data_IF_354898108629
#
_entry.id   IF_354898108629
#
_cell.length_a   1.000
_cell.length_b   1.000
_cell.length_c   1.000
_cell.angle_alpha   90.00
_cell.angle_beta   90.00
_cell.angle_gamma   90.00
#
_symmetry.space_group_name_H-M   'P 1'
#
loop_
_entity.id
_entity.type
_entity.pdbx_description
1 polymer ?
#
# COMPACT_ATOMS: atom_id res chain seq x y z
N UNK A 1 26.37 14.02 -34.58
CA UNK A 1 24.81 13.68 -33.89
C UNK A 1 25.09 11.98 -33.84
N UNK A 2 24.64 11.74 -32.87
CA UNK A 2 24.27 10.44 -31.42
C UNK A 2 22.79 10.18 -32.32
N UNK A 3 22.15 9.36 -33.32
CA UNK A 3 20.76 9.07 -33.36
C UNK A 3 20.95 8.04 -31.93
N UNK A 4 19.91 8.11 -30.61
CA UNK A 4 19.57 7.63 -30.10
C UNK A 4 18.42 6.72 -30.85
N UNK A 5 18.86 5.43 -31.19
CA UNK A 5 17.90 4.02 -31.48
C UNK A 5 16.98 3.83 -29.99
N UNK A 6 15.58 4.35 -29.96
CA UNK A 6 14.61 3.86 -29.13
C UNK A 6 14.49 2.50 -29.35
N UNK A 7 14.93 1.72 -28.70
CA UNK A 7 14.68 0.02 -28.50
C UNK A 7 13.05 0.18 -27.64
N UNK A 8 11.51 0.49 -28.74
CA UNK A 8 10.58 0.51 -27.97
C UNK A 8 9.97 -0.66 -27.02
N UNK A 9 10.18 -1.26 -27.58
CA UNK A 9 10.09 -2.47 -26.67
C UNK A 9 10.56 -2.79 -25.54
N UNK A 10 12.00 -3.00 -25.27
CA UNK A 10 12.72 -2.37 -23.60
C UNK A 10 11.46 -1.70 -23.27
N UNK A 11 11.42 -0.75 -23.79
CA UNK A 11 10.87 0.72 -22.84
C UNK A 11 9.42 0.09 -22.58
N UNK A 12 8.49 -0.36 -22.80
CA UNK A 12 7.25 -1.17 -23.12
C UNK A 12 7.29 -1.51 -21.58
N UNK A 13 8.20 -2.82 -21.57
CA UNK A 13 8.72 -3.44 -20.78
C UNK A 13 8.36 -2.61 -19.06
N UNK A 14 9.17 -1.88 -19.01
CA UNK A 14 9.74 -1.08 -17.94
C UNK A 14 8.23 -0.36 -17.67
N UNK A 15 7.94 0.34 -18.77
CA UNK A 15 6.22 0.90 -18.40
C UNK A 15 5.42 0.01 -17.38
N UNK A 16 5.28 -1.21 -18.06
CA UNK A 16 4.55 -2.20 -17.75
C UNK A 16 4.68 -2.59 -16.00
N UNK A 17 6.44 -2.78 -16.23
CA UNK A 17 7.03 -3.66 -14.99
C UNK A 17 6.20 -2.07 -13.74
N UNK A 18 6.53 -1.11 -13.91
CA UNK A 18 6.10 -0.51 -13.29
C UNK A 18 4.34 -0.11 -12.80
N UNK A 19 3.79 -0.26 -13.47
CA UNK A 19 2.20 -0.56 -13.56
C UNK A 19 2.48 -1.53 -12.41
N UNK A 20 3.11 -2.66 -12.54
CA UNK A 20 2.69 -3.76 -11.78
C UNK A 20 3.14 -3.56 -10.00
N UNK A 21 3.85 -2.90 -10.07
CA UNK A 21 5.12 -2.50 -8.72
C UNK A 21 3.93 -1.51 -8.06
N UNK A 22 3.49 -0.81 -8.95
CA UNK A 22 1.49 0.08 -8.23
C UNK A 22 0.77 -0.77 -7.81
N UNK A 23 0.86 -1.40 -8.76
CA UNK A 23 -0.66 -2.48 -8.72
C UNK A 23 -0.30 -3.48 -7.23
N UNK A 24 0.68 -4.38 -7.22
CA UNK A 24 1.19 -5.04 -6.15
C UNK A 24 1.54 -3.84 -4.89
N UNK A 25 1.55 -2.80 -4.84
CA UNK A 25 2.14 -2.33 -3.90
C UNK A 25 0.71 -1.31 -3.11
N UNK A 26 -0.31 -1.54 -3.86
CA UNK A 26 -1.20 -0.88 -3.20
C UNK A 26 -2.65 -2.29 -2.81
N UNK A 27 -2.06 -3.51 -3.45
CA UNK A 27 -3.05 -4.53 -3.24
C UNK A 27 -2.62 -5.26 -2.40
N UNK A 28 -1.39 -5.03 -1.97
CA UNK A 28 -0.47 -6.09 -1.29
C UNK A 28 0.14 -5.61 0.02
N UNK A 29 1.36 -4.26 -0.37
CA UNK A 29 1.68 -3.87 0.81
C UNK A 29 0.88 -3.20 1.59
N UNK A 30 0.43 -2.85 1.23
CA UNK A 30 -0.69 -1.73 2.03
C UNK A 30 -1.95 -2.53 2.74
N UNK A 31 -2.40 -3.84 2.24
CA UNK A 31 -2.65 -4.30 3.01
C UNK A 31 -2.49 -4.86 4.00
N UNK A 32 -0.84 -5.01 4.12
CA UNK A 32 0.09 -5.53 5.27
C UNK A 32 -0.04 -4.57 6.84
N UNK A 33 -0.32 -5.28 7.82
CA UNK A 33 -0.63 -4.73 8.98
C UNK A 33 1.25 -3.83 9.25
N UNK A 34 0.97 -2.60 8.48
CA UNK A 34 2.85 -1.90 8.46
C UNK A 34 2.12 -0.35 8.48
N UNK A 35 2.80 0.40 9.59
CA UNK A 35 2.67 1.32 9.58
C UNK A 35 3.59 2.46 8.01
N UNK A 36 3.30 3.51 7.95
CA UNK A 36 3.64 4.10 6.89
C UNK A 36 5.08 4.43 7.37
N UNK A 37 5.69 4.52 8.11
CA UNK A 37 6.90 4.25 8.26
C UNK A 37 7.98 3.29 8.65
N UNK A 38 7.08 2.06 9.07
CA UNK A 38 7.80 0.77 8.60
C UNK A 38 7.86 0.47 6.97
N UNK A 39 6.89 0.26 6.46
CA UNK A 39 7.21 0.78 5.12
C UNK A 39 8.41 1.43 4.33
N UNK A 40 8.27 2.60 4.70
CA UNK A 40 9.39 3.88 4.18
C UNK A 40 10.90 2.87 4.72
N UNK A 41 10.54 2.65 5.93
CA UNK A 41 11.83 2.21 6.37
C UNK A 41 12.78 0.81 5.70
N UNK A 42 11.76 -0.19 5.45
CA UNK A 42 11.69 -1.37 5.31
C UNK A 42 12.27 -1.17 3.83
N UNK A 43 11.61 -0.71 3.05
CA UNK A 43 11.78 -0.08 1.47
C UNK A 43 13.46 0.54 1.87
N UNK A 44 13.42 1.66 2.18
CA UNK A 44 14.89 2.13 2.39
C UNK A 44 15.99 1.41 2.68
N UNK A 45 15.86 0.41 3.69
CA UNK A 45 16.78 -0.70 4.13
C UNK A 45 17.05 -1.33 2.81
N UNK A 46 15.76 -2.05 2.37
CA UNK A 46 15.89 -2.79 1.05
C UNK A 46 16.72 -2.08 -0.37
N UNK A 47 16.50 -1.06 -0.26
CA UNK A 47 17.31 0.03 -1.70
C UNK A 47 18.63 0.03 -0.91
N UNK A 48 19.20 0.15 0.43
CA UNK A 48 20.39 0.31 0.69
C UNK A 48 21.20 -1.44 0.56
N UNK A 49 20.57 -1.94 0.78
CA UNK A 49 20.87 -3.60 0.91
C UNK A 49 21.10 -3.75 -1.01
N UNK A 50 20.15 -3.50 -1.55
CA UNK A 50 20.21 -3.54 -3.30
C UNK A 50 21.52 -3.21 -3.67
N UNK A 51 21.78 -1.80 -3.40
CA UNK A 51 23.12 -0.84 -3.72
C UNK A 51 24.39 -1.67 -3.38
N UNK A 52 24.25 -2.09 -2.41
CA UNK A 52 25.21 -2.86 -1.69
C UNK A 52 25.58 -4.50 -2.65
N UNK A 53 24.51 -5.32 -2.96
CA UNK A 53 24.30 -6.14 -3.46
C UNK A 53 25.09 -5.62 -5.06
N UNK A 54 24.43 -4.73 -6.19
CA UNK A 54 24.50 -4.41 -6.81
C UNK A 54 26.06 -3.76 -7.55
N UNK A 55 27.08 -3.52 -6.15
CA UNK A 55 28.35 -2.93 -5.87
C UNK A 55 29.50 -4.26 -6.07
N UNK A 56 29.15 -4.94 -4.99
CA UNK A 56 29.71 -6.17 -4.56
C UNK A 56 29.91 -6.94 -5.02
N UNK A 57 28.57 -7.97 -6.20
CA UNK A 57 28.82 -9.36 -6.65
C UNK A 57 28.63 -8.94 -8.14
N UNK A 58 29.27 -7.66 -8.63
CA UNK A 58 29.39 -7.29 -10.37
C UNK A 58 28.07 -7.45 -11.01
N UNK A 59 27.07 -7.39 -10.39
CA UNK A 59 25.68 -7.35 -10.56
C UNK A 59 25.27 -6.52 -11.85
N UNK A 60 26.69 -5.22 -11.93
CA UNK A 60 26.79 -4.33 -13.36
C UNK A 60 26.95 -4.91 -14.58
N UNK A 61 27.68 -6.64 -14.78
CA UNK A 61 27.41 -7.46 -15.55
C UNK A 61 26.55 -7.67 -16.28
N UNK A 62 24.96 -8.13 -15.68
CA UNK A 62 23.88 -8.20 -16.14
C UNK A 62 22.54 -7.33 -16.35
N UNK A 63 22.67 -6.01 -14.88
CA UNK A 63 21.68 -5.01 -15.36
C UNK A 63 22.84 -3.37 -15.39
N UNK A 64 23.03 -2.84 -16.37
CA UNK A 64 24.04 -2.01 -16.80
C UNK A 64 23.09 -0.76 -15.93
N UNK A 65 21.67 -0.78 -15.93
CA UNK A 65 21.01 0.74 -15.45
C UNK A 65 21.06 0.53 -13.80
N UNK A 66 21.92 0.96 -12.93
CA UNK A 66 21.54 1.15 -11.50
C UNK A 66 20.13 2.05 -11.27
N UNK A 67 19.82 2.58 -11.56
CA UNK A 67 18.67 3.13 -11.90
C UNK A 67 17.49 2.75 -11.48
N UNK A 68 17.42 2.15 -12.75
CA UNK A 68 16.82 1.06 -13.46
C UNK A 68 16.37 -0.31 -12.13
N UNK A 69 17.31 -0.96 -11.78
CA UNK A 69 17.46 -1.89 -10.71
C UNK A 69 17.12 -1.72 -9.68
N UNK A 70 17.45 -0.31 -9.23
CA UNK A 70 16.95 0.27 -7.63
C UNK A 70 15.67 0.70 -7.44
N UNK A 71 15.27 1.54 -8.73
CA UNK A 71 13.73 2.46 -8.80
C UNK A 71 12.56 0.98 -9.46
N UNK A 72 12.87 0.17 -9.92
CA UNK A 72 12.09 -1.00 -10.66
C UNK A 72 12.00 -2.37 -10.31
N UNK A 73 13.28 -3.09 -10.04
CA UNK A 73 13.23 -4.26 -10.54
C UNK A 73 13.24 -4.84 -9.05
N UNK A 74 13.88 -3.61 -7.86
CA UNK A 74 13.95 -4.06 -6.24
C UNK A 74 13.03 -3.59 -5.40
N UNK A 75 11.78 -3.02 -6.11
CA UNK A 75 10.52 -2.38 -5.26
C UNK A 75 10.11 -3.85 -5.88
N UNK A 76 10.23 -4.15 -6.74
CA UNK A 76 9.12 -5.05 -7.52
C UNK A 76 9.34 -6.28 -6.90
N UNK A 77 10.50 -6.91 -6.20
CA UNK A 77 11.18 -8.04 -5.43
C UNK A 77 10.54 -7.94 -4.18
N UNK A 78 10.17 -6.51 -3.47
CA UNK A 78 10.04 -6.18 -2.37
C UNK A 78 7.93 -6.52 -2.38
N UNK A 79 7.65 -5.94 -3.14
CA UNK A 79 6.37 -6.10 -3.61
C UNK A 79 5.42 -7.43 -3.67
N UNK A 80 6.73 -8.24 -4.53
CA UNK A 80 6.12 -9.65 -4.46
C UNK A 80 6.15 -10.18 -3.43
N UNK A 81 7.71 -10.05 -2.49
CA UNK A 81 7.29 -10.27 -1.23
C UNK A 81 6.04 -10.85 -0.07
N UNK A 82 5.31 -9.27 -0.25
CA UNK A 82 3.88 -8.92 0.10
C UNK A 82 2.95 -9.88 0.10
N UNK A 83 3.34 -10.21 -1.77
CA UNK A 83 2.31 -10.92 -2.73
C UNK A 83 2.14 -12.60 -2.14
N UNK A 84 3.09 -12.98 -1.81
CA UNK A 84 3.46 -13.82 -1.52
C UNK A 84 3.00 -14.54 0.08
N UNK A 85 3.39 -13.27 0.55
CA UNK A 85 2.54 -13.55 2.00
C UNK A 85 0.82 -12.82 2.42
N UNK A 86 0.80 -12.33 1.52
CA UNK A 86 -0.69 -12.56 1.48
C UNK A 86 -1.26 -13.58 0.54
N UNK A 87 -0.72 -14.08 -0.39
CA UNK A 87 -1.53 -14.99 -0.94
C UNK A 87 -1.42 -16.31 -0.16
N UNK A 88 -0.36 -16.43 0.44
CA UNK A 88 -0.10 -17.84 1.57
C UNK A 88 -0.42 -17.51 2.84
N UNK A 89 -0.95 -16.41 3.33
CA UNK A 89 -1.58 -16.02 4.82
C UNK A 89 -2.44 -17.56 5.40
N UNK A 90 -2.77 -17.44 6.11
CA UNK A 90 -3.35 -18.47 6.85
C UNK A 90 -4.50 -18.33 7.62
N UNK A 91 -5.34 -18.67 8.84
CA UNK A 91 -6.20 -18.42 9.45
C UNK A 91 -6.74 -17.07 9.62
N UNK A 92 -8.27 -16.93 8.94
CA UNK A 92 -8.38 -15.52 9.49
C UNK A 92 -9.09 -15.03 10.76
N UNK A 93 -9.37 -14.21 11.27
CA UNK A 93 -9.47 -13.50 12.60
C UNK A 93 -10.44 -12.24 12.21
N UNK A 94 -11.74 -12.30 12.29
CA UNK A 94 -12.04 -10.85 12.54
C UNK A 94 -12.01 -10.52 13.80
N UNK A 95 -12.08 -9.17 13.52
CA UNK A 95 -12.50 -8.23 14.80
C UNK A 95 -13.42 -6.69 13.96
N UNK A 96 -14.09 -6.43 14.65
CA UNK A 96 -15.15 -5.71 14.87
C UNK A 96 -14.94 -3.94 15.37
N UNK A 97 -14.88 -2.75 15.25
CA UNK A 97 -14.72 -1.90 15.90
C UNK A 97 -15.61 -0.89 15.55
N UNK A 98 -16.43 -0.22 16.34
CA UNK A 98 -16.97 1.57 16.30
C UNK A 98 -16.09 2.15 16.14
N UNK A 99 -16.63 3.38 14.63
CA UNK A 99 -15.56 4.56 14.42
C UNK A 99 -16.80 5.51 14.34
N UNK A 100 -16.18 6.74 14.64
CA UNK A 100 -16.55 7.97 14.09
C UNK A 100 -16.12 8.45 13.02
N UNK A 101 -16.84 9.43 12.17
CA UNK A 101 -16.53 9.90 11.26
C UNK A 101 -16.34 11.51 11.22
N UNK A 102 -15.30 12.13 10.36
CA UNK A 102 -15.03 13.29 10.41
C UNK A 102 -16.19 14.25 9.91
N UNK A 103 -16.86 14.81 9.52
CA UNK A 103 -17.21 16.40 8.70
C UNK A 103 -16.51 17.01 8.79
N UNK A 104 -15.98 17.46 7.06
CA UNK A 104 -15.19 18.69 7.04
C UNK A 104 -15.34 19.68 6.21
N UNK A 105 -15.59 20.61 6.38
CA UNK A 105 -16.53 21.87 5.48
C UNK A 105 -15.17 22.55 4.64
N UNK A 106 -15.69 21.91 3.39
CA UNK A 106 -15.01 22.66 2.41
C UNK A 106 -14.99 24.32 2.20
N UNK A 107 -14.29 25.11 2.89
CA UNK A 107 -14.30 26.22 2.32
C UNK A 107 -13.91 26.92 0.81
N UNK A 108 -14.61 26.23 -0.19
CA UNK A 108 -14.14 26.51 -1.31
C UNK A 108 -15.01 28.22 -2.03
N UNK A 109 -14.38 28.98 -2.39
CA UNK A 109 -14.85 29.89 -2.94
C UNK A 109 -16.20 30.39 -3.24
N UNK A 110 -16.51 29.05 -4.03
CA UNK A 110 -18.08 29.48 -4.34
C UNK A 110 -19.23 28.39 -3.80
N UNK A 111 -18.71 28.01 -2.34
CA UNK A 111 -19.95 27.40 -1.54
C UNK A 111 -19.56 27.25 0.06
N UNK A 112 -19.63 28.44 0.71
CA UNK A 112 -18.68 27.91 1.84
C UNK A 112 -20.07 27.54 2.81
N UNK A 113 -20.27 26.26 2.66
CA UNK A 113 -21.23 25.34 3.30
C UNK A 113 -21.10 24.20 2.88
N UNK A 114 -20.57 23.75 2.27
CA UNK A 114 -20.46 22.09 1.35
C UNK A 114 -19.68 21.52 2.69
N UNK A 115 -20.43 20.53 3.61
CA UNK A 115 -20.09 19.74 4.42
C UNK A 115 -19.37 18.53 3.04
N UNK A 116 -18.01 17.96 3.44
CA UNK A 116 -17.52 16.84 2.74
C UNK A 116 -17.18 15.81 3.85
N UNK A 117 -17.64 14.61 3.73
CA UNK A 117 -17.45 13.25 4.67
C UNK A 117 -15.87 13.06 3.93
N UNK A 118 -15.06 13.09 5.33
CA UNK A 118 -14.09 12.06 5.65
C UNK A 118 -14.08 10.71 5.02
N UNK A 119 -13.12 10.46 3.87
CA UNK A 119 -12.74 9.17 3.49
C UNK A 119 -11.45 8.54 5.04
N UNK A 120 -11.55 9.43 5.79
CA UNK A 120 -10.82 8.02 7.02
C UNK A 120 -11.68 8.16 8.41
N UNK A 121 -11.87 7.13 8.88
CA UNK A 121 -12.59 6.94 9.89
C UNK A 121 -11.28 7.14 11.53
N UNK A 122 -12.39 7.06 12.42
CA UNK A 122 -11.37 7.45 13.82
C UNK A 122 -12.39 5.92 14.78
N UNK A 123 -11.12 4.97 15.38
CA UNK A 123 -11.85 3.67 15.69
C UNK A 123 -12.28 4.37 17.33
N UNK A 124 -12.85 3.90 18.01
CA UNK A 124 -13.12 4.52 19.21
C UNK A 124 -12.33 3.56 19.95
N UNK A 125 -11.29 2.60 19.61
CA UNK A 125 -9.83 2.20 20.26
C UNK A 125 -9.02 2.56 20.69
N UNK A 126 -8.77 3.37 19.19
CA UNK A 126 -7.53 3.95 19.41
C UNK A 126 -6.61 3.24 18.39
N UNK A 127 -6.71 1.67 18.16
CA UNK A 127 -6.43 0.31 17.45
C UNK A 127 -6.49 1.38 15.79
N UNK A 128 -4.93 0.79 14.95
CA UNK A 128 -4.88 1.23 13.89
C UNK A 128 -4.15 2.36 13.95
N UNK A 129 -4.12 3.41 14.66
CA UNK A 129 -3.85 4.93 14.94
C UNK A 129 -2.43 4.84 14.39
N UNK A 130 -1.32 4.02 13.85
CA UNK A 130 -0.38 4.52 13.02
C UNK A 130 -0.45 3.68 11.95
N UNK A 131 -1.67 2.99 11.25
CA UNK A 131 -2.09 2.10 10.18
C UNK A 131 -2.80 3.41 9.01
N UNK A 132 -2.51 4.48 8.85
CA UNK A 132 -3.35 4.83 8.09
C UNK A 132 -3.72 4.14 6.91
N UNK A 133 -3.65 3.63 6.31
CA UNK A 133 -4.40 2.67 5.21
C UNK A 133 -5.43 1.86 5.66
N UNK A 134 -5.12 1.48 6.80
CA UNK A 134 -6.72 0.58 7.40
C UNK A 134 -7.71 1.59 7.54
N UNK A 135 -7.62 3.11 7.86
CA UNK A 135 -8.45 3.84 8.37
C UNK A 135 -9.24 4.44 6.99
N UNK A 136 -8.45 4.34 5.91
CA UNK A 136 -8.79 5.36 4.85
C UNK A 136 -9.27 4.27 3.68
N UNK A 137 -10.57 5.02 3.29
CA UNK A 137 -11.94 4.44 2.16
C UNK A 137 -12.44 4.73 1.26
N UNK A 138 -12.55 4.76 -0.14
CA UNK A 138 -12.76 5.11 -0.79
C UNK A 138 -14.70 5.68 -0.94
N UNK A 139 -14.96 4.85 -0.32
CA UNK A 139 -16.68 4.75 -0.67
C UNK A 139 -17.15 5.21 0.59
N UNK A 140 -17.56 6.92 0.89
CA UNK A 140 -17.83 7.99 1.46
C UNK A 140 -19.34 7.06 1.78
N UNK A 141 -20.20 6.81 0.98
CA UNK A 141 -21.68 6.60 1.09
C UNK A 141 -21.53 5.36 2.39
N UNK A 142 -20.64 4.42 2.54
CA UNK A 142 -20.85 3.22 3.29
C UNK A 142 -20.31 3.52 4.35
N UNK A 143 -19.53 4.75 4.98
CA UNK A 143 -19.10 5.03 5.76
C UNK A 143 -20.20 5.94 6.72
N UNK A 144 -21.20 7.01 5.89
CA UNK A 144 -22.20 7.60 6.74
C UNK A 144 -22.89 6.97 7.24
N UNK A 145 -23.47 5.84 6.64
CA UNK A 145 -24.68 5.47 6.83
C UNK A 145 -24.61 4.19 8.28
N UNK A 146 -22.80 3.69 8.13
CA UNK A 146 -22.30 3.07 9.46
C UNK A 146 -21.95 3.34 10.04
N UNK A 147 -21.66 2.53 11.61
CA UNK A 147 -20.86 2.96 12.66
C UNK A 147 -19.98 2.11 13.25
N UNK A 148 -20.13 0.89 12.47
CA UNK A 148 -19.16 -0.27 13.10
C UNK A 148 -18.70 -0.81 11.88
N UNK A 149 -16.91 -0.96 11.70
CA UNK A 149 -16.07 -1.40 10.85
C UNK A 149 -15.49 -3.21 11.28
N UNK A 150 -15.85 -3.70 10.24
CA UNK A 150 -15.23 -5.37 10.66
C UNK A 150 -14.20 -5.82 9.84
N UNK A 151 -12.98 -6.12 9.83
CA UNK A 151 -11.91 -6.17 10.06
C UNK A 151 -11.59 -7.81 9.14
N UNK A 152 -11.28 -8.56 8.52
CA UNK A 152 -11.36 -9.83 8.28
C UNK A 152 -9.42 -9.62 8.16
N UNK A 153 -8.86 -10.26 8.86
CA UNK A 153 -7.27 -10.37 8.95
C UNK A 153 -7.01 -12.05 8.56
N UNK A 154 -5.86 -12.03 8.04
CA UNK A 154 -5.36 -13.39 8.26
C UNK A 154 -3.85 -12.98 8.75
N UNK A 155 -3.23 -14.21 9.32
CA UNK A 155 -1.81 -14.27 9.97
C UNK A 155 -0.91 -14.49 8.35
N UNK A 156 -0.02 -14.02 8.14
CA UNK A 156 0.98 -14.28 7.57
C UNK A 156 2.35 -14.90 7.35
N UNK A 157 3.12 -14.76 6.72
CA UNK A 157 4.66 -15.24 6.58
C UNK A 157 5.31 -14.43 8.10
N UNK A 158 6.33 -14.78 8.87
CA UNK A 158 6.78 -14.36 9.81
C UNK A 158 5.55 -13.46 10.56
N UNK A 159 4.55 -13.74 11.04
CA UNK A 159 3.98 -12.99 11.45
C UNK A 159 3.13 -12.01 11.24
N UNK A 160 3.62 -11.45 10.00
CA UNK A 160 2.76 -10.45 9.87
C UNK A 160 1.30 -10.46 9.07
N UNK A 161 0.65 -9.50 9.74
CA UNK A 161 -1.14 -9.57 9.76
C UNK A 161 -1.03 -8.99 8.02
N UNK A 162 -2.53 -10.04 7.60
CA UNK A 162 -2.59 -9.07 6.37
C UNK A 162 -4.11 -8.82 6.53
N UNK A 163 -4.74 -7.40 5.89
CA UNK A 163 -6.13 -7.29 6.09
C UNK A 163 -6.60 -7.85 5.03
N UNK A 164 -7.60 -9.07 4.39
CA UNK A 164 -7.81 -9.49 3.42
C UNK A 164 -9.21 -8.63 3.12
N UNK A 165 -10.43 -8.60 4.35
CA UNK A 165 -11.25 -7.62 3.47
C UNK A 165 -11.79 -6.91 5.36
N UNK A 166 -12.74 -6.18 4.73
CA UNK A 166 -13.48 -4.95 5.41
C UNK A 166 -14.80 -4.59 5.13
N UNK A 167 -15.44 -4.74 6.13
CA UNK A 167 -17.21 -4.63 5.59
C UNK A 167 -17.54 -3.57 6.40
N UNK A 168 -18.58 -3.07 6.28
CA UNK A 168 -19.35 -1.94 6.55
C UNK A 168 -20.98 -2.16 7.61
N UNK A 169 -21.22 -1.77 8.97
CA UNK A 169 -22.49 -1.85 9.05
C UNK A 169 -23.06 -1.41 10.32
N UNK A 170 -24.51 -0.83 10.74
CA UNK A 170 -24.72 -0.63 11.26
C UNK A 170 -24.78 -0.93 12.72
N UNK A 171 -24.67 -0.38 13.60
CA UNK A 171 -25.39 -1.59 15.05
C UNK A 171 -26.97 -1.10 15.21
N UNK A 172 -27.54 -2.47 15.56
CA UNK A 172 -29.03 -2.43 16.05
C UNK A 172 -29.05 -1.82 17.02
#
# INVERSE_FOLDING_TARGET
MKRYKIDYYKDIGKVLLIFINIYLFFNYVVNTQLSIIEILGLLSAFIILGYFVYKYFDFQRFIKNICFYLLVILPFIFNVFFFINFTFSGKEEVEKYKFDYTLTSSDTRSNPRKKVISTTIKLNTRKYDDYFFFKTFADYKKIEKNNIVTYTFSKGLFGLRVLKKYEFSKED
#
